data_IF_904583411103
#
_entry.id   IF_904583411103
#
_cell.length_a   1.000
_cell.length_b   1.000
_cell.length_c   1.000
_cell.angle_alpha   90.00
_cell.angle_beta   90.00
_cell.angle_gamma   90.00
#
_symmetry.space_group_name_H-M   'P 1'
#
loop_
_entity.id
_entity.type
_entity.pdbx_description
1 polymer ?
#
# COMPACT_ATOMS: atom_id res chain seq x y z
N UNK A 1 -20.24 23.71 3.03
CA UNK A 1 -19.23 22.69 2.79
C UNK A 1 -18.78 23.08 1.91
N UNK A 2 -16.99 22.58 2.09
CA UNK A 2 -16.16 22.47 1.29
C UNK A 2 -16.41 21.11 0.40
N UNK A 3 -16.88 20.66 -0.61
CA UNK A 3 -17.39 19.49 -1.44
C UNK A 3 -16.31 19.26 -2.04
N UNK A 4 -15.74 17.70 -1.97
CA UNK A 4 -14.63 17.54 -3.04
C UNK A 4 -14.79 17.70 -4.23
N UNK A 5 -16.21 18.09 -4.74
CA UNK A 5 -16.29 18.51 -6.25
C UNK A 5 -15.74 20.00 -6.42
N UNK A 6 -15.67 21.07 -4.96
CA UNK A 6 -15.03 22.14 -5.14
C UNK A 6 -13.31 22.26 -5.48
N UNK A 7 -12.33 21.05 -4.43
CA UNK A 7 -11.30 20.76 -4.89
C UNK A 7 -11.08 19.59 -6.64
N UNK A 8 -12.19 19.13 -6.92
CA UNK A 8 -12.21 18.91 -8.73
C UNK A 8 -11.86 20.54 -9.47
N UNK A 9 -12.56 21.09 -9.03
CA UNK A 9 -12.61 22.33 -10.22
C UNK A 9 -11.80 23.09 -9.83
N UNK A 10 -10.94 23.55 -8.61
CA UNK A 10 -9.71 23.72 -8.30
C UNK A 10 -8.41 22.77 -8.58
N UNK A 11 -8.53 21.83 -9.08
CA UNK A 11 -7.39 20.91 -9.86
C UNK A 11 -7.62 21.25 -11.25
N UNK A 12 -8.71 21.54 -12.02
CA UNK A 12 -8.56 21.80 -13.28
C UNK A 12 -8.50 23.29 -13.54
N UNK A 13 -8.51 24.13 -12.36
CA UNK A 13 -7.85 25.86 -12.46
C UNK A 13 -6.69 25.45 -12.56
N UNK A 14 -5.52 24.15 -12.13
CA UNK A 14 -4.08 24.54 -12.01
C UNK A 14 -4.25 25.16 -10.35
N UNK A 15 -4.47 25.00 -9.61
CA UNK A 15 -4.46 25.68 -8.13
C UNK A 15 -4.39 24.34 -7.19
N UNK A 16 -3.46 23.26 -7.49
CA UNK A 16 -2.65 22.39 -7.11
C UNK A 16 -3.01 22.63 -5.69
N UNK A 17 -1.56 23.51 -4.94
CA UNK A 17 -1.56 24.46 -3.15
C UNK A 17 -3.26 24.26 -2.87
N UNK A 18 -4.24 24.94 -3.36
CA UNK A 18 -5.26 24.88 -2.66
C UNK A 18 -6.44 24.06 -2.72
N UNK A 19 -6.27 23.17 -3.54
CA UNK A 19 -7.38 21.98 -3.79
C UNK A 19 -6.33 20.89 -2.47
N UNK A 20 -5.38 20.84 -2.20
CA UNK A 20 -4.97 20.17 -1.45
C UNK A 20 -5.28 20.18 0.35
N UNK A 21 -4.86 21.99 0.31
CA UNK A 21 -5.25 22.55 1.45
C UNK A 21 -6.88 22.15 1.73
N UNK A 22 -7.50 22.41 0.43
CA UNK A 22 -9.06 21.98 1.06
C UNK A 22 -9.52 20.40 1.35
N UNK A 23 -8.47 19.60 0.86
CA UNK A 23 -8.51 18.55 0.74
C UNK A 23 -8.09 17.70 1.94
N UNK A 24 -7.21 18.46 3.01
CA UNK A 24 -6.61 17.98 3.89
C UNK A 24 -7.35 18.75 4.72
N UNK A 25 -8.38 20.24 4.84
CA UNK A 25 -9.12 20.18 5.59
C UNK A 25 -10.04 19.81 6.00
N UNK A 26 -10.82 18.87 5.09
CA UNK A 26 -12.05 18.33 4.79
C UNK A 26 -11.68 16.86 5.87
N UNK A 27 -10.27 16.12 5.44
CA UNK A 27 -9.88 15.38 6.30
C UNK A 27 -9.75 15.27 7.81
N UNK A 28 -8.97 17.11 7.79
CA UNK A 28 -8.42 16.94 9.40
C UNK A 28 -9.74 17.58 10.32
N UNK A 29 -10.85 18.50 9.75
CA UNK A 29 -12.17 18.22 10.52
C UNK A 29 -12.62 17.21 10.68
N UNK A 30 -12.13 17.30 12.30
CA UNK A 30 -12.82 16.20 13.23
C UNK A 30 -14.96 15.88 13.45
N UNK A 31 -15.00 15.00 12.64
CA UNK A 31 -16.17 14.65 12.42
C UNK A 31 -16.85 14.42 13.43
N UNK A 32 -18.06 14.61 14.34
CA UNK A 32 -18.86 14.44 14.90
C UNK A 32 -19.19 13.03 14.39
N UNK A 33 -18.85 11.17 15.05
CA UNK A 33 -18.72 10.53 14.46
C UNK A 33 -19.80 9.69 13.69
N UNK A 34 -20.74 10.09 13.49
CA UNK A 34 -22.27 9.71 13.22
C UNK A 34 -23.20 9.82 11.89
N UNK A 35 -22.20 10.52 11.45
CA UNK A 35 -22.95 10.92 10.04
C UNK A 35 -22.36 10.23 8.91
N UNK A 36 -22.90 9.29 7.99
CA UNK A 36 -21.99 8.52 7.14
C UNK A 36 -21.74 9.14 6.11
N UNK A 37 -22.87 10.40 5.79
CA UNK A 37 -22.53 11.00 5.00
C UNK A 37 -21.08 11.52 4.17
N UNK A 38 -20.76 12.32 5.88
CA UNK A 38 -19.04 12.92 6.26
C UNK A 38 -18.13 12.15 6.14
N UNK A 39 -18.56 11.06 6.63
CA UNK A 39 -17.60 9.54 6.59
C UNK A 39 -17.18 9.31 5.15
N UNK A 40 -18.26 9.32 4.05
CA UNK A 40 -18.14 8.84 2.86
C UNK A 40 -17.52 10.08 2.20
N UNK A 41 -17.64 11.19 2.11
CA UNK A 41 -16.98 12.55 1.24
C UNK A 41 -15.31 12.71 1.71
N UNK A 42 -15.19 12.12 3.45
CA UNK A 42 -13.45 12.07 3.63
C UNK A 42 -13.18 10.67 3.03
N UNK A 43 -13.59 9.71 2.68
CA UNK A 43 -13.19 8.90 2.25
C UNK A 43 -12.90 9.18 0.47
N UNK A 44 -13.92 9.73 0.04
CA UNK A 44 -13.62 9.94 -1.38
C UNK A 44 -12.46 11.52 -1.43
N UNK A 45 -12.34 12.46 -0.50
CA UNK A 45 -11.31 13.31 -0.29
C UNK A 45 -10.09 12.65 -0.31
N UNK A 46 -9.63 11.48 0.43
CA UNK A 46 -8.34 10.88 0.61
C UNK A 46 -8.02 10.37 -0.69
N UNK A 47 -9.04 9.70 -1.22
CA UNK A 47 -8.77 8.36 -2.45
C UNK A 47 -8.45 9.93 -3.56
N UNK A 48 -9.69 10.90 -3.34
CA UNK A 48 -8.78 11.97 -4.72
C UNK A 48 -7.45 13.03 -4.47
N UNK A 49 -6.89 12.81 -2.81
CA UNK A 49 -5.91 13.40 -2.96
C UNK A 49 -4.84 12.21 -2.86
N UNK A 50 -5.16 10.84 -3.11
CA UNK A 50 -4.26 10.09 -3.53
C UNK A 50 -3.91 9.79 -4.49
N UNK A 51 -4.97 10.17 -5.92
CA UNK A 51 -5.02 9.98 -7.13
C UNK A 51 -3.87 11.15 -7.33
N UNK A 52 -4.55 12.76 -6.65
CA UNK A 52 -3.63 13.61 -7.15
C UNK A 52 -1.71 13.81 -6.57
N UNK A 53 -1.69 13.18 -5.54
CA UNK A 53 -0.29 12.58 -5.63
C UNK A 53 0.27 11.82 -6.22
N UNK A 54 0.07 10.86 -6.87
CA UNK A 54 0.01 9.61 -8.04
C UNK A 54 0.66 10.71 -9.17
N UNK A 55 -0.61 11.46 -9.50
CA UNK A 55 -0.26 12.31 -11.23
C UNK A 55 0.61 13.27 -10.56
N UNK A 56 0.92 13.92 -9.98
CA UNK A 56 2.23 14.55 -9.48
C UNK A 56 3.40 14.22 -8.82
N UNK A 57 3.50 12.81 -9.39
CA UNK A 57 4.89 11.79 -8.85
C UNK A 57 5.75 12.36 -7.47
N UNK A 58 4.56 12.56 -6.57
CA UNK A 58 4.75 12.92 -5.19
C UNK A 58 4.86 11.49 -4.30
N UNK A 59 6.06 10.93 -4.01
CA UNK A 59 5.69 9.62 -3.20
C UNK A 59 5.70 10.10 -1.63
N UNK A 60 6.20 11.25 -1.40
CA UNK A 60 6.33 11.91 0.35
C UNK A 60 5.11 12.42 0.77
N UNK A 61 4.84 12.89 -0.46
CA UNK A 61 2.99 13.66 -0.26
C UNK A 61 2.52 12.74 0.21
N UNK A 62 1.79 11.41 -0.30
CA UNK A 62 1.13 10.38 -0.35
C UNK A 62 1.45 9.89 0.70
N UNK A 63 2.84 9.47 1.45
CA UNK A 63 3.07 8.91 2.62
C UNK A 63 2.85 9.67 3.78
N UNK A 64 3.18 10.85 3.63
CA UNK A 64 2.51 11.72 4.51
C UNK A 64 1.11 11.80 4.85
N UNK A 65 -0.01 11.96 3.74
CA UNK A 65 -1.50 11.88 3.79
C UNK A 65 -2.39 10.33 4.21
N UNK A 66 -0.78 9.72 3.65
CA UNK A 66 -1.54 8.51 4.77
C UNK A 66 -1.21 8.63 6.49
N UNK A 67 -0.14 8.69 6.54
CA UNK A 67 -0.12 9.11 8.16
C UNK A 67 -0.87 9.74 8.96
N UNK A 68 -1.29 10.97 8.12
CA UNK A 68 -2.22 11.96 8.63
C UNK A 68 -4.00 11.32 9.34
N UNK A 69 -3.79 10.33 7.97
CA UNK A 69 -4.97 9.48 8.02
C UNK A 69 -5.82 8.40 8.83
N UNK A 70 -4.61 7.99 9.75
CA UNK A 70 -4.24 7.21 10.25
C UNK A 70 -5.62 7.17 11.99
N UNK A 71 -5.74 8.37 12.37
CA UNK A 71 -6.81 8.56 13.29
C UNK A 71 -8.20 8.73 12.41
N UNK A 72 -8.45 8.90 11.41
CA UNK A 72 -9.52 8.96 10.29
C UNK A 72 -9.72 7.11 10.17
N UNK A 73 -8.48 6.74 10.09
CA UNK A 73 -9.21 5.08 9.74
C UNK A 73 -9.11 4.40 10.88
N UNK A 74 -8.81 4.42 12.05
CA UNK A 74 -9.19 3.87 13.19
C UNK A 74 -10.69 4.31 13.75
N UNK A 75 -11.40 5.11 13.33
CA UNK A 75 -12.44 5.76 13.32
C UNK A 75 -13.72 5.30 12.84
N UNK A 76 -13.22 4.26 11.26
CA UNK A 76 -14.42 4.00 10.46
C UNK A 76 -14.42 2.45 10.27
N UNK A 77 -15.10 1.81 10.04
CA UNK A 77 -15.58 0.35 9.90
C UNK A 77 -14.43 -0.37 9.44
N UNK A 78 -14.05 -1.62 10.04
CA UNK A 78 -12.41 -2.24 9.56
C UNK A 78 -12.59 -2.72 7.98
N UNK A 79 -13.52 -3.08 7.51
CA UNK A 79 -13.91 -3.31 6.02
C UNK A 79 -13.56 -2.44 5.06
N UNK A 80 -13.99 -0.75 4.83
CA UNK A 80 -13.73 0.11 4.63
C UNK A 80 -12.31 0.73 4.76
N UNK A 81 -11.91 0.08 5.73
CA UNK A 81 -10.61 1.06 6.16
C UNK A 81 -9.48 -0.02 5.63
N UNK A 82 -9.64 -1.37 5.39
CA UNK A 82 -8.63 -2.17 4.95
C UNK A 82 -8.91 -1.84 3.47
N UNK A 83 -9.69 -1.59 2.43
CA UNK A 83 -10.48 -1.27 0.98
C UNK A 83 -9.66 -0.24 0.63
N UNK A 84 -9.70 0.91 1.78
CA UNK A 84 -8.94 2.39 1.67
C UNK A 84 -7.35 2.16 1.54
N UNK A 85 -6.99 1.51 2.50
CA UNK A 85 -5.61 1.41 2.58
C UNK A 85 -4.71 0.53 1.58
N UNK A 86 -5.78 -0.39 1.04
CA UNK A 86 -5.03 -1.39 0.25
C UNK A 86 -5.08 -0.15 -1.12
N UNK A 87 -6.33 -0.03 -1.59
CA UNK A 87 -6.42 1.54 -2.98
C UNK A 87 -5.01 2.54 -2.42
N UNK A 88 -4.83 3.17 -1.79
CA UNK A 88 -4.05 4.44 -1.50
C UNK A 88 -2.52 3.53 -1.36
N UNK A 89 -2.06 2.42 -1.13
CA UNK A 89 -0.93 1.63 -1.14
C UNK A 89 -0.70 1.24 -2.65
N UNK A 90 -1.73 0.60 -3.50
CA UNK A 90 -1.87 0.43 -4.94
C UNK A 90 -1.80 1.74 -5.52
N UNK A 91 -1.82 3.03 -5.14
CA UNK A 91 -1.25 4.32 -6.03
C UNK A 91 0.64 4.15 -6.21
N UNK A 92 1.17 3.90 -5.16
CA UNK A 92 2.24 3.94 -5.47
C UNK A 92 2.62 2.82 -6.49
N UNK A 93 2.31 1.76 -7.32
CA UNK A 93 2.28 0.54 -8.00
C UNK A 93 1.87 0.93 -9.37
N UNK A 94 1.14 2.18 -9.53
CA UNK A 94 0.15 2.84 -10.58
C UNK A 94 1.13 3.69 -11.52
N UNK A 95 0.95 3.78 -12.68
CA UNK A 95 1.86 4.89 -13.48
C UNK A 95 1.09 5.98 -13.13
N UNK A 96 1.65 7.64 -13.49
CA UNK A 96 2.92 7.47 -13.70
C UNK A 96 4.13 7.23 -12.41
N UNK A 97 3.28 7.07 -10.74
CA UNK A 97 4.05 7.37 -9.80
C UNK A 97 5.22 5.70 -9.90
N UNK A 98 5.25 4.79 -10.69
CA UNK A 98 5.84 3.51 -10.13
C UNK A 98 6.95 3.70 -10.89
N UNK A 99 7.22 4.76 -11.98
CA UNK A 99 8.40 5.36 -12.32
C UNK A 99 9.49 6.04 -11.61
N UNK A 100 8.65 6.37 -10.68
CA UNK A 100 9.73 7.36 -9.73
C UNK A 100 10.74 7.15 -9.00
N UNK A 101 11.89 6.76 -8.64
CA UNK A 101 12.64 5.73 -8.40
C UNK A 101 13.01 6.18 -6.65
N UNK A 102 12.41 7.10 -5.71
CA UNK A 102 11.48 7.05 -4.61
C UNK A 102 10.93 6.54 -4.24
N UNK A 103 9.70 6.41 -5.23
CA UNK A 103 8.42 5.86 -4.93
C UNK A 103 8.79 4.63 -4.26
N UNK A 104 9.40 3.39 -4.90
CA UNK A 104 9.55 1.60 -4.52
C UNK A 104 10.08 1.94 -3.15
N UNK A 105 10.81 2.46 -2.13
CA UNK A 105 11.72 2.65 -1.36
C UNK A 105 10.70 3.24 -0.29
N UNK A 106 9.74 4.46 -0.46
CA UNK A 106 8.91 5.56 0.67
C UNK A 106 7.40 4.33 0.20
N UNK A 107 7.38 3.49 -0.57
CA UNK A 107 6.32 2.28 -0.67
C UNK A 107 6.40 1.44 0.50
N UNK A 108 7.47 0.85 0.44
CA UNK A 108 8.26 0.04 1.37
C UNK A 108 8.28 0.47 2.85
N UNK A 109 8.27 1.40 3.10
CA UNK A 109 8.72 1.98 4.47
C UNK A 109 7.14 2.09 4.94
N UNK A 110 6.32 3.26 3.87
CA UNK A 110 4.85 3.16 3.98
C UNK A 110 3.76 2.17 4.71
N UNK A 111 4.09 1.01 3.72
CA UNK A 111 3.85 -0.73 3.88
C UNK A 111 4.13 -1.26 5.35
N UNK A 112 5.46 -1.28 5.53
CA UNK A 112 6.18 -1.74 6.93
C UNK A 112 5.35 -0.37 8.13
N UNK A 113 5.09 0.80 7.84
CA UNK A 113 4.71 1.24 9.21
C UNK A 113 3.09 1.22 9.06
N UNK A 114 2.62 0.92 8.13
CA UNK A 114 1.12 0.55 8.36
C UNK A 114 0.77 -0.83 8.62
N UNK A 115 1.82 -2.15 8.50
CA UNK A 115 1.67 -3.15 9.42
C UNK A 115 1.91 -3.43 10.62
N UNK A 116 2.94 -2.07 11.40
CA UNK A 116 2.47 -2.24 12.71
C UNK A 116 1.78 -1.12 13.34
N UNK A 117 0.71 -0.24 12.36
CA UNK A 117 0.03 0.65 12.98
C UNK A 117 -1.17 -0.71 13.18
N UNK A 118 -1.37 -1.46 11.73
CA UNK A 118 -2.37 -2.09 11.93
C UNK A 118 -2.56 -3.59 13.05
N UNK A 119 -1.12 -4.00 13.44
CA UNK A 119 -0.71 -4.47 15.14
C UNK A 119 -1.29 -4.00 16.14
N UNK A 120 -0.84 -2.62 16.64
CA UNK A 120 -1.57 -1.91 17.82
C UNK A 120 -2.57 -1.97 17.30
N UNK A 121 -3.54 -1.26 16.53
CA UNK A 121 -4.82 -1.30 16.82
C UNK A 121 -5.40 -3.04 16.35
N UNK A 122 -4.62 -4.06 16.51
CA UNK A 122 -5.39 -5.63 16.92
C UNK A 122 -6.19 -5.55 15.48
N UNK A 123 -5.47 -5.23 14.11
CA UNK A 123 -6.43 -5.70 12.86
C UNK A 123 -5.75 -6.83 12.13
N UNK A 124 -6.22 -7.98 12.46
CA UNK A 124 -5.43 -9.00 12.00
C UNK A 124 -5.43 -9.59 10.44
N UNK A 125 -6.75 -9.03 10.12
CA UNK A 125 -6.69 -9.39 8.77
C UNK A 125 -6.23 -8.43 7.48
N UNK A 126 -6.55 -7.38 8.32
CA UNK A 126 -5.46 -5.68 7.50
C UNK A 126 -4.13 -6.40 7.33
N UNK A 127 -3.84 -6.33 8.71
CA UNK A 127 -2.04 -6.99 9.06
C UNK A 127 -1.67 -7.99 7.84
N UNK A 128 -2.39 -8.83 8.10
CA UNK A 128 -2.11 -10.18 7.10
C UNK A 128 -2.15 -9.62 5.53
N UNK A 129 -3.12 -8.72 5.16
CA UNK A 129 -3.13 -8.29 3.83
C UNK A 129 -1.87 -7.55 3.54
N UNK A 130 -1.47 -6.67 4.03
CA UNK A 130 -0.63 -5.67 4.03
C UNK A 130 1.23 -6.47 3.81
N UNK A 131 1.15 -7.29 4.88
CA UNK A 131 2.23 -8.72 4.90
C UNK A 131 2.51 -9.46 3.64
N UNK A 132 1.50 -9.82 3.03
CA UNK A 132 1.45 -10.27 1.27
C UNK A 132 1.43 -9.31 0.66
N UNK A 133 1.30 -8.51 0.86
CA UNK A 133 1.98 -7.28 -0.34
C UNK A 133 2.93 -6.50 -0.35
N UNK A 134 3.64 -6.55 1.17
CA UNK A 134 4.83 -6.23 1.27
C UNK A 134 5.75 -7.05 0.83
N UNK A 135 5.85 -8.25 1.16
CA UNK A 135 6.41 -9.89 0.67
C UNK A 135 6.64 -9.71 -0.90
N UNK A 136 5.40 -9.12 -1.69
CA UNK A 136 5.52 -8.97 -3.23
C UNK A 136 6.11 -7.72 -3.65
N UNK A 137 6.19 -6.80 -3.05
CA UNK A 137 7.36 -5.65 -3.09
C UNK A 137 8.46 -6.09 -2.55
N UNK A 138 8.96 -6.85 -1.68
CA UNK A 138 10.26 -6.88 -1.23
C UNK A 138 10.94 -8.07 -2.29
N UNK A 139 9.79 -9.07 -2.86
CA UNK A 139 10.38 -9.69 -3.91
C UNK A 139 10.62 -8.94 -5.38
N UNK A 140 9.84 -7.97 -6.19
CA UNK A 140 10.57 -7.06 -6.64
C UNK A 140 11.97 -6.62 -6.25
N UNK A 141 11.84 -5.90 -5.75
CA UNK A 141 13.19 -5.06 -5.00
C UNK A 141 14.45 -6.25 -4.58
N UNK A 142 14.46 -7.63 -5.15
CA UNK A 142 15.34 -8.53 -4.80
C UNK A 142 15.85 -9.13 -3.59
N UNK A 143 14.88 -8.48 -2.51
CA UNK A 143 15.31 -8.51 -0.94
C UNK A 143 14.82 -10.15 -0.82
N UNK A 144 14.48 -11.09 -1.54
CA UNK A 144 14.23 -12.52 -1.19
C UNK A 144 14.37 -13.35 0.46
N UNK A 145 15.76 -13.06 0.84
CA UNK A 145 15.74 -13.55 2.30
C UNK A 145 14.61 -12.93 3.20
N UNK A 146 14.67 -11.20 2.82
CA UNK A 146 12.88 -10.90 4.41
C UNK A 146 12.05 -11.36 3.39
N UNK A 147 11.75 -11.99 2.40
CA UNK A 147 10.58 -11.42 2.09
C UNK A 147 10.17 -13.29 2.09
N UNK A 148 10.98 -14.65 2.43
CA UNK A 148 10.68 -15.78 2.85
C UNK A 148 10.74 -15.84 4.59
N UNK A 149 11.47 -14.51 5.16
CA UNK A 149 10.85 -14.81 6.89
C UNK A 149 9.95 -14.49 7.21
N UNK A 150 9.24 -13.20 5.98
CA UNK A 150 7.80 -12.86 6.62
C UNK A 150 6.84 -13.70 6.27
N UNK A 151 7.09 -14.32 5.28
CA UNK A 151 6.24 -15.33 4.74
C UNK A 151 5.89 -16.89 5.78
N UNK A 152 7.39 -17.13 6.18
CA UNK A 152 7.40 -18.31 6.70
C UNK A 152 6.49 -17.69 8.74
N UNK A 153 6.42 -16.79 8.75
CA UNK A 153 5.90 -15.68 10.20
C UNK A 153 4.07 -15.87 9.84
N UNK A 154 3.79 -15.57 8.79
CA UNK A 154 3.00 -15.53 8.11
C UNK A 154 1.84 -16.84 8.21
N UNK A 155 2.80 -17.60 7.50
CA UNK A 155 2.09 -19.19 7.38
C UNK A 155 1.89 -19.93 8.72
N UNK A 156 2.65 -19.87 10.00
CA UNK A 156 2.12 -20.07 11.09
C UNK A 156 1.13 -19.79 11.41
N UNK A 157 0.75 -18.35 11.57
CA UNK A 157 0.01 -17.44 11.85
C UNK A 157 -1.33 -17.94 11.32
N UNK A 158 -1.19 -17.47 10.00
CA UNK A 158 -2.55 -18.44 9.07
C UNK A 158 -2.87 -19.85 9.20
N UNK A 159 -1.86 -20.62 9.75
CA UNK A 159 -2.38 -22.19 10.19
C UNK A 159 -3.38 -22.15 11.32
N UNK A 160 -3.56 -21.04 12.01
CA UNK A 160 -4.35 -20.97 12.99
C UNK A 160 -5.40 -20.48 12.85
N UNK A 161 -6.04 -19.86 11.75
CA UNK A 161 -6.81 -18.84 11.40
C UNK A 161 -7.97 -19.88 10.44
N UNK A 162 -7.86 -20.85 10.21
CA UNK A 162 -8.02 -21.60 8.59
C UNK A 162 -8.77 -21.02 7.47
N UNK A 163 -8.35 -20.16 7.12
CA UNK A 163 -8.66 -18.79 5.94
C UNK A 163 -7.90 -19.51 4.86
N UNK A 164 -8.69 -20.73 4.23
CA UNK A 164 -8.26 -21.65 3.21
C UNK A 164 -7.50 -20.74 1.73
N UNK A 165 -8.47 -19.25 1.58
CA UNK A 165 -8.15 -18.37 0.34
C UNK A 165 -6.99 -18.07 0.52
N UNK A 166 -6.35 -17.52 1.56
CA UNK A 166 -5.26 -16.25 2.09
C UNK A 166 -4.02 -17.36 1.94
N UNK A 167 -4.34 -18.68 2.63
CA UNK A 167 -3.27 -19.77 2.43
C UNK A 167 -2.97 -20.03 1.30
N UNK A 168 -3.69 -19.94 0.60
CA UNK A 168 -3.33 -20.26 -0.73
C UNK A 168 -2.54 -19.28 -1.72
N UNK A 169 -3.04 -18.23 -1.28
CA UNK A 169 -1.85 -16.92 -2.22
C UNK A 169 -1.00 -17.10 -1.14
N UNK A 170 -0.54 -17.25 -0.19
CA UNK A 170 0.71 -16.97 0.07
C UNK A 170 1.60 -18.24 0.07
N UNK A 171 1.49 -19.11 -0.14
CA UNK A 171 2.07 -20.79 -0.60
C UNK A 171 2.36 -20.83 -1.95
N UNK A 172 1.39 -19.80 -3.10
CA UNK A 172 1.65 -19.66 -4.34
C UNK A 172 2.86 -18.92 -4.38
N UNK A 173 2.44 -17.33 -3.19
CA UNK A 173 3.66 -16.39 -3.61
C UNK A 173 5.59 -17.14 -3.11
N UNK A 174 5.27 -17.66 -2.10
CA UNK A 174 6.47 -18.74 -1.37
C UNK A 174 6.83 -19.21 -2.91
N UNK A 175 6.27 -20.25 -3.12
CA UNK A 175 6.37 -21.22 -4.72
C UNK A 175 6.91 -20.37 -5.71
N UNK A 176 7.00 -19.44 -5.80
CA UNK A 176 7.12 -17.68 -7.11
C UNK A 176 8.66 -17.57 -6.51
N UNK A 177 8.36 -17.22 -5.46
CA UNK A 177 10.09 -16.92 -4.43
C UNK A 177 10.84 -17.87 -4.74
N UNK A 178 10.82 -18.96 -4.03
CA UNK A 178 11.77 -20.37 -4.41
C UNK A 178 11.87 -20.58 -5.36
N UNK A 179 11.04 -20.51 -6.14
CA UNK A 179 11.16 -20.96 -7.40
C UNK A 179 12.51 -19.69 -8.79
N UNK A 180 12.08 -18.44 -8.19
CA UNK A 180 13.24 -17.50 -8.52
C UNK A 180 14.38 -17.39 -8.41
N UNK A 181 14.40 -18.07 -7.11
CA UNK A 181 15.86 -18.39 -6.24
C UNK A 181 16.33 -19.39 -7.38
N UNK A 182 15.87 -20.60 -7.31
CA UNK A 182 16.29 -21.68 -7.99
C UNK A 182 16.86 -21.50 -9.32
N UNK A 183 16.16 -20.83 -10.11
CA UNK A 183 16.26 -20.08 -11.55
C UNK A 183 17.31 -19.03 -11.32
N UNK A 184 18.33 -19.16 -11.26
CA UNK A 184 19.53 -18.25 -11.60
C UNK A 184 19.08 -17.68 -13.25
N UNK A 185 19.50 -16.51 -13.52
CA UNK A 185 19.30 -16.00 -14.67
C UNK A 185 20.72 -17.19 -15.67
N UNK A 186 19.58 -17.85 -16.43
CA UNK A 186 20.67 -18.68 -17.85
C UNK A 186 21.74 -17.66 -18.03
N UNK A 187 22.89 -17.85 -17.30
CA UNK A 187 24.39 -17.44 -17.63
C UNK A 187 24.44 -18.38 -18.96
N UNK A 188 24.40 -17.48 -19.94
CA UNK A 188 25.15 -18.15 -21.50
C UNK A 188 26.36 -18.47 -21.13
N UNK A 189 26.20 -19.91 -20.47
CA UNK A 189 27.68 -20.33 -20.28
C UNK A 189 27.74 -20.93 -21.95
N UNK A 190 28.12 -20.31 -22.70
CA UNK A 190 29.35 -20.90 -23.65
C UNK A 190 30.78 -20.38 -22.92
N UNK A 191 31.05 -21.07 -22.59
CA UNK A 191 32.69 -22.14 -21.99
C UNK A 191 32.58 -22.56 -23.03
N UNK A 192 33.17 -22.93 -24.08
CA UNK A 192 33.94 -23.80 -25.06
C UNK A 192 34.41 -24.31 -23.80
N UNK A 193 34.54 -26.02 -23.81
CA UNK A 193 35.52 -26.89 -23.35
C UNK A 193 37.13 -25.90 -23.04
N UNK A 194 37.87 -26.30 -21.92
CA UNK A 194 39.17 -26.40 -22.03
C UNK A 194 39.65 -27.71 -21.34
N UNK A 195 40.49 -28.19 -22.24
CA UNK A 195 41.61 -29.51 -21.98
C UNK A 195 41.15 -30.95 -22.18
N UNK A 196 40.95 -31.40 -23.72
CA UNK A 196 42.45 -32.20 -24.19
C UNK A 196 42.84 -32.39 -25.44
#
# INVERSE_FOLDING_TARGET
MTTVVEAERLFKNNQDSQAENVLMSIISQTADTKDDAILREKELALIRLGQYYRDSKNPEGLASAIRCCRSFMSAIAKAKTAKLVKTLIDFYSQAPLNQHPSSSQTQIVITRENVEWARTEKRVFLRQNLEIKLCSLLFEYQQTKEALGLIANLLKELKKLDDKMILTEVHLLESRIRHALSDPPKAKVTTPCLFV
#
